data_IF_091167040026
#
_entry.id   IF_091167040026
#
_cell.length_a   1.000
_cell.length_b   1.000
_cell.length_c   1.000
_cell.angle_alpha   90.00
_cell.angle_beta   90.00
_cell.angle_gamma   90.00
#
_symmetry.space_group_name_H-M   'P 1'
#
loop_
_entity.id
_entity.type
_entity.pdbx_description
1 polymer ?
#
# COMPACT_ATOMS: atom_id res chain seq x y z
N UNK A 1 31.09 -26.43 -27.65
CA UNK A 1 30.05 -25.63 -27.46
C UNK A 1 29.05 -25.94 -26.98
N UNK A 2 29.03 -25.43 -25.61
CA UNK A 2 27.88 -25.62 -24.61
C UNK A 2 27.21 -24.53 -23.76
N UNK A 3 27.00 -23.59 -24.37
CA UNK A 3 26.82 -21.81 -23.79
C UNK A 3 25.41 -21.98 -23.55
N UNK A 4 24.78 -22.83 -24.01
CA UNK A 4 23.05 -23.08 -23.94
C UNK A 4 22.41 -23.44 -22.52
N UNK A 5 23.03 -24.50 -22.27
CA UNK A 5 23.28 -24.96 -20.67
C UNK A 5 23.28 -23.92 -19.51
N UNK A 6 24.09 -23.26 -19.81
CA UNK A 6 24.14 -22.56 -18.86
C UNK A 6 23.59 -21.36 -18.34
N UNK A 7 23.28 -20.90 -19.22
CA UNK A 7 22.09 -19.36 -18.58
C UNK A 7 21.13 -20.15 -18.07
N UNK A 8 20.37 -21.46 -18.52
CA UNK A 8 19.69 -21.76 -18.64
C UNK A 8 19.59 -22.31 -16.55
N UNK A 9 20.68 -23.48 -16.59
CA UNK A 9 20.42 -24.08 -15.22
C UNK A 9 21.08 -22.74 -14.01
N UNK A 10 21.70 -21.82 -14.29
CA UNK A 10 21.71 -20.41 -13.48
C UNK A 10 20.69 -20.20 -12.97
N UNK A 11 20.06 -19.84 -14.10
CA UNK A 11 18.84 -19.17 -13.47
C UNK A 11 17.93 -19.57 -13.41
N UNK A 12 17.61 -21.05 -12.96
CA UNK A 12 16.58 -21.81 -12.64
C UNK A 12 17.33 -21.98 -11.08
N UNK A 13 18.62 -22.49 -10.98
CA UNK A 13 18.81 -22.67 -9.65
C UNK A 13 19.04 -21.15 -8.82
N UNK A 14 18.62 -19.96 -9.34
CA UNK A 14 18.76 -18.83 -8.36
C UNK A 14 17.08 -18.44 -8.55
N UNK A 15 16.42 -18.50 -9.22
CA UNK A 15 15.03 -18.53 -9.22
C UNK A 15 14.09 -19.30 -8.34
N UNK A 16 14.41 -20.52 -8.03
CA UNK A 16 14.08 -20.84 -6.37
C UNK A 16 14.49 -20.46 -5.40
N UNK A 17 15.37 -20.37 -4.88
CA UNK A 17 15.64 -20.29 -3.34
C UNK A 17 14.71 -18.55 -3.69
N UNK A 18 15.48 -17.65 -4.44
CA UNK A 18 14.28 -16.36 -4.52
C UNK A 18 12.62 -16.33 -4.33
N UNK A 19 12.46 -17.59 -5.43
CA UNK A 19 10.91 -17.50 -4.97
C UNK A 19 10.19 -18.18 -3.45
N UNK A 20 11.41 -19.13 -3.15
CA UNK A 20 11.05 -19.78 -1.83
C UNK A 20 10.98 -18.52 -0.67
N UNK A 21 12.24 -17.65 -0.90
CA UNK A 21 12.43 -16.50 -0.02
C UNK A 21 10.97 -15.63 0.12
N UNK A 22 10.71 -15.32 -1.22
CA UNK A 22 9.18 -14.54 -1.03
C UNK A 22 8.21 -15.03 -0.56
N UNK A 23 8.11 -16.20 -1.02
CA UNK A 23 6.45 -17.27 -0.56
C UNK A 23 6.73 -17.16 1.31
N UNK A 24 8.32 -17.20 1.71
CA UNK A 24 8.09 -17.26 3.09
C UNK A 24 8.19 -15.76 3.62
N UNK A 25 8.14 -14.60 2.97
CA UNK A 25 7.86 -13.39 3.29
C UNK A 25 6.90 -13.29 3.34
N UNK A 26 5.96 -13.40 1.85
CA UNK A 26 4.35 -13.28 2.29
C UNK A 26 3.81 -13.83 3.31
N UNK A 27 4.26 -15.24 3.86
CA UNK A 27 3.52 -15.95 4.86
C UNK A 27 3.81 -15.11 6.11
N UNK A 28 4.79 -14.49 5.93
CA UNK A 28 5.02 -14.11 7.32
C UNK A 28 4.66 -12.30 7.20
N UNK A 29 4.85 -11.82 6.63
CA UNK A 29 4.48 -10.51 6.64
C UNK A 29 2.43 -10.61 6.73
N UNK A 30 2.10 -11.69 6.15
CA UNK A 30 0.43 -11.91 6.03
C UNK A 30 -0.05 -12.02 8.19
N UNK A 31 0.96 -13.28 8.38
CA UNK A 31 0.98 -13.53 10.06
C UNK A 31 0.64 -12.56 10.61
N UNK A 32 2.60 -11.67 11.15
CA UNK A 32 2.47 -10.79 11.65
C UNK A 32 1.85 -9.71 11.14
N UNK A 33 1.68 -9.53 10.12
CA UNK A 33 0.69 -8.01 9.65
C UNK A 33 -0.78 -8.52 10.10
N UNK A 34 -1.42 -9.51 9.92
CA UNK A 34 -2.81 -9.66 10.50
C UNK A 34 -2.63 -9.33 11.97
N UNK A 35 -1.96 -9.90 12.81
CA UNK A 35 -1.88 -10.24 14.28
C UNK A 35 -1.51 -8.42 14.38
N UNK A 36 -0.81 -7.36 14.12
CA UNK A 36 -0.36 -6.34 14.47
C UNK A 36 -1.21 -5.65 14.30
N UNK A 37 -2.31 -5.56 13.02
CA UNK A 37 -3.39 -4.31 12.84
C UNK A 37 -4.69 -5.19 13.44
N UNK A 38 -4.65 -6.47 13.77
CA UNK A 38 -6.09 -6.41 14.71
C UNK A 38 -5.69 -6.19 16.02
N UNK A 39 -4.84 -6.14 16.52
CA UNK A 39 -4.23 -5.59 17.06
C UNK A 39 -4.60 -4.03 17.32
N UNK A 40 -4.21 -3.54 16.25
CA UNK A 40 -4.06 -2.04 16.67
C UNK A 40 -5.57 -2.02 16.68
N UNK A 41 -5.98 -2.31 15.64
CA UNK A 41 -8.10 -1.96 15.77
C UNK A 41 -8.66 -2.15 17.18
N UNK A 42 -8.12 -3.69 17.77
CA UNK A 42 -8.86 -3.67 19.12
C UNK A 42 -8.23 -2.38 19.78
N UNK A 43 -7.03 -1.73 20.43
CA UNK A 43 -6.72 -0.94 20.93
C UNK A 43 -7.43 0.46 20.36
N UNK A 44 -7.62 0.46 19.15
CA UNK A 44 -8.29 2.31 18.71
C UNK A 44 -9.62 1.85 19.16
N UNK A 45 -10.57 0.86 18.90
CA UNK A 45 -11.54 0.98 19.01
C UNK A 45 -12.32 0.33 20.24
N UNK A 46 -11.07 -0.02 21.13
CA UNK A 46 -11.80 -0.82 22.61
C UNK A 46 -11.04 -0.16 23.55
N UNK A 47 -9.91 0.14 23.41
CA UNK A 47 -8.84 1.19 24.74
C UNK A 47 -9.13 2.70 24.53
N UNK A 48 -9.09 3.12 23.52
CA UNK A 48 -9.12 4.62 22.79
C UNK A 48 -10.70 5.02 22.89
N UNK A 49 -11.31 5.68 24.03
CA UNK A 49 -12.54 6.14 23.58
C UNK A 49 -12.95 7.56 22.54
N UNK A 50 -11.67 8.37 23.08
CA UNK A 50 -11.74 9.68 22.37
C UNK A 50 -12.05 9.42 21.08
N UNK A 51 -12.40 10.11 19.98
CA UNK A 51 -12.39 10.53 18.83
C UNK A 51 -11.18 11.95 18.33
N UNK A 52 -9.99 11.35 18.02
CA UNK A 52 -8.96 12.25 17.50
C UNK A 52 -8.98 12.32 15.98
N UNK A 53 -8.20 12.89 15.12
CA UNK A 53 -7.78 13.26 14.10
C UNK A 53 -6.63 11.84 14.02
N UNK A 54 -5.71 12.04 14.62
CA UNK A 54 -4.72 10.45 14.72
C UNK A 54 -5.42 8.80 14.67
N UNK A 55 -6.72 9.05 15.51
CA UNK A 55 -7.12 8.14 15.22
C UNK A 55 -7.65 7.89 14.14
N UNK A 56 -8.48 8.75 13.24
CA UNK A 56 -9.36 8.99 11.91
C UNK A 56 -7.56 8.54 11.02
N UNK A 57 -6.67 9.36 11.07
CA UNK A 57 -5.66 8.99 9.87
C UNK A 57 -5.23 6.98 10.61
N UNK A 58 -5.33 6.54 11.60
CA UNK A 58 -4.27 5.79 11.97
C UNK A 58 -5.82 3.97 11.43
N UNK A 59 -6.81 4.25 11.81
CA UNK A 59 -7.90 3.70 11.45
C UNK A 59 -7.94 3.17 9.86
N UNK A 60 -7.79 4.66 9.00
CA UNK A 60 -7.95 4.64 7.64
C UNK A 60 -6.00 4.03 7.30
N UNK A 61 -5.13 3.92 7.95
CA UNK A 61 -4.54 2.95 7.49
C UNK A 61 -4.30 1.53 7.97
N UNK A 62 -4.68 1.19 8.93
CA UNK A 62 -4.60 -0.17 9.54
C UNK A 62 -5.78 -0.78 8.34
N UNK A 63 -7.26 0.15 7.99
CA UNK A 63 -8.31 -0.57 6.91
C UNK A 63 -7.27 -0.71 5.95
N UNK A 64 -6.14 -0.06 4.83
CA UNK A 64 -5.68 -0.27 3.85
C UNK A 64 -4.42 -1.63 3.72
N UNK A 65 -3.71 -1.77 5.10
CA UNK A 65 -3.02 -2.24 5.60
C UNK A 65 -3.73 -3.85 5.81
N UNK A 66 -4.87 -3.96 5.92
CA UNK A 66 -5.51 -5.11 5.92
C UNK A 66 -5.86 -5.40 4.55
N UNK A 67 -6.67 -4.63 3.52
CA UNK A 67 -6.05 -5.31 2.61
C UNK A 67 -5.55 -5.70 1.68
N UNK A 68 -4.32 -4.91 1.87
CA UNK A 68 -3.22 -5.56 1.29
C UNK A 68 -2.56 -7.13 1.93
N UNK A 69 -2.86 -7.14 3.09
CA UNK A 69 -2.38 -8.31 3.71
C UNK A 69 -3.06 -9.37 3.50
N UNK A 70 -4.26 -9.33 3.20
CA UNK A 70 -5.09 -9.99 2.49
C UNK A 70 -4.94 -10.89 1.40
N UNK A 71 -4.29 -10.26 0.36
CA UNK A 71 -4.15 -10.48 -1.19
C UNK A 71 -3.00 -10.77 -0.99
N UNK A 72 -2.37 -10.70 -0.09
CA UNK A 72 -0.53 -11.05 -0.04
C UNK A 72 -0.28 -13.18 -0.10
N UNK A 73 -1.17 -13.88 -0.13
CA UNK A 73 -1.03 -15.41 -0.09
C UNK A 73 -1.80 -15.46 -1.14
N UNK A 74 -2.47 -14.81 -2.04
CA UNK A 74 -2.97 -14.86 -3.75
C UNK A 74 -2.43 -14.54 -4.39
N UNK A 75 -0.82 -13.12 -3.87
CA UNK A 75 -0.26 -12.69 -4.73
C UNK A 75 1.47 -13.66 -4.86
N UNK A 76 1.39 -14.63 -3.78
CA UNK A 76 2.14 -16.08 -3.86
C UNK A 76 1.47 -16.64 -4.77
N UNK A 77 0.11 -17.08 -4.70
CA UNK A 77 -0.34 -18.02 -5.91
C UNK A 77 0.23 -17.29 -7.31
N UNK A 78 -0.35 -16.61 -7.49
CA UNK A 78 -0.23 -15.88 -8.95
C UNK A 78 1.23 -15.94 -9.64
N UNK A 79 2.04 -15.13 -8.45
CA UNK A 79 3.59 -15.33 -9.05
C UNK A 79 3.88 -16.84 -9.46
N UNK A 80 3.53 -17.68 -8.93
CA UNK A 80 4.09 -18.88 -8.83
C UNK A 80 4.02 -19.35 -10.11
N UNK A 81 2.69 -19.64 -10.38
CA UNK A 81 2.23 -19.57 -11.71
C UNK A 81 2.20 -18.82 -13.04
N UNK A 82 3.14 -18.22 -12.64
CA UNK A 82 2.92 -16.86 -13.86
C UNK A 82 1.86 -16.57 -14.65
N UNK A 83 0.99 -16.12 -13.78
CA UNK A 83 -0.07 -16.34 -14.46
C UNK A 83 -0.32 -14.75 -15.58
N UNK A 84 -1.24 -14.92 -16.34
CA UNK A 84 -1.48 -13.89 -17.12
C UNK A 84 -1.84 -12.75 -16.44
N UNK A 85 -2.39 -11.38 -17.09
CA UNK A 85 -2.78 -10.15 -16.34
C UNK A 85 -4.54 -10.57 -16.51
N UNK A 86 -4.64 -11.17 -15.93
CA UNK A 86 -6.52 -11.23 -15.75
C UNK A 86 -6.69 -10.26 -14.26
N UNK A 87 -8.56 -10.14 -14.38
CA UNK A 87 -8.92 -9.28 -13.76
C UNK A 87 -8.54 -9.52 -12.32
N UNK A 88 -8.32 -10.48 -11.52
CA UNK A 88 -7.42 -11.01 -10.53
C UNK A 88 -6.58 -9.81 -9.80
N UNK A 89 -5.20 -10.43 -10.93
CA UNK A 89 -4.37 -9.67 -10.91
C UNK A 89 -4.14 -8.45 -11.14
N UNK A 90 -4.86 -7.74 -11.91
CA UNK A 90 -4.97 -6.57 -11.58
C UNK A 90 -5.93 -5.85 -10.22
N UNK A 91 -6.83 -6.59 -9.83
CA UNK A 91 -7.15 -6.12 -8.45
C UNK A 91 -6.06 -6.09 -7.34
N UNK A 92 -5.46 -7.30 -7.46
CA UNK A 92 -4.07 -7.39 -6.28
C UNK A 92 -3.31 -5.95 -6.53
N UNK A 93 -2.45 -5.88 -7.98
CA UNK A 93 -1.98 -4.95 -8.43
C UNK A 93 -2.24 -3.21 -8.00
N UNK A 94 -3.64 -3.24 -7.80
CA UNK A 94 -4.29 -1.84 -7.60
C UNK A 94 -4.23 -1.68 -5.98
N UNK A 95 -4.44 -3.27 -5.22
CA UNK A 95 -4.89 -2.91 -4.07
C UNK A 95 -3.26 -2.39 -3.39
N UNK A 96 -1.68 -3.41 -3.80
CA UNK A 96 -0.59 -3.00 -3.60
C UNK A 96 -0.41 -1.67 -3.51
N UNK A 97 -0.59 -0.94 -5.06
CA UNK A 97 -0.76 0.58 -5.10
C UNK A 97 -1.45 1.30 -4.34
N UNK A 98 -2.66 1.25 -4.13
CA UNK A 98 -3.89 1.70 -2.82
C UNK A 98 -2.95 1.81 -1.64
N UNK A 99 -2.36 0.83 -1.13
CA UNK A 99 -1.98 0.83 0.19
C UNK A 99 -0.57 1.62 0.16
N UNK A 100 0.17 1.46 -0.75
CA UNK A 100 1.37 2.34 -0.77
C UNK A 100 1.15 3.87 -0.80
N UNK A 101 0.18 4.04 -1.54
CA UNK A 101 -0.24 6.01 -1.96
C UNK A 101 -0.73 6.07 -0.30
N UNK A 102 -1.75 5.52 -0.05
CA UNK A 102 -2.80 5.86 1.34
C UNK A 102 -1.76 5.64 2.31
N UNK A 103 -0.86 4.67 2.31
CA UNK A 103 0.37 4.98 3.82
C UNK A 103 1.01 6.04 3.91
N UNK A 104 1.51 6.32 2.73
CA UNK A 104 2.43 7.10 2.73
C UNK A 104 1.65 8.57 2.94
N UNK A 105 1.13 9.32 2.72
CA UNK A 105 -0.12 10.69 2.73
C UNK A 105 -0.64 9.81 4.08
N UNK A 106 -0.71 9.36 4.47
CA UNK A 106 -1.60 9.15 6.05
C UNK A 106 0.04 9.39 6.98
N UNK A 107 0.87 8.63 6.81
CA UNK A 107 1.95 9.05 7.86
C UNK A 107 2.54 10.52 7.52
N UNK A 108 2.17 10.84 6.35
CA UNK A 108 2.62 12.05 6.36
C UNK A 108 1.92 13.52 7.14
N UNK A 109 0.37 12.88 7.04
CA UNK A 109 -0.48 13.55 7.83
C UNK A 109 -0.38 13.30 8.90
N UNK A 110 0.10 12.38 9.79
CA UNK A 110 0.43 12.55 11.39
C UNK A 110 1.52 12.94 11.72
N UNK A 111 2.68 13.05 10.91
CA UNK A 111 3.80 13.72 11.19
C UNK A 111 3.77 14.80 10.95
N UNK A 112 3.08 15.93 10.66
CA UNK A 112 2.58 17.27 10.29
C UNK A 112 2.11 17.59 11.44
N UNK A 113 0.58 16.65 11.30
CA UNK A 113 0.03 16.94 12.69
C UNK A 113 0.58 16.54 14.14
N UNK A 114 1.58 16.15 14.26
CA UNK A 114 2.38 16.14 15.71
C UNK A 114 3.24 16.88 15.48
N UNK A 115 4.09 17.47 13.96
CA UNK A 115 5.09 18.48 14.01
C UNK A 115 3.89 19.52 14.43
N UNK A 116 3.11 19.95 14.06
CA UNK A 116 2.49 21.18 14.61
C UNK A 116 1.71 21.90 15.87
N UNK A 117 2.00 20.12 16.55
CA UNK A 117 1.47 20.20 18.13
C UNK A 117 2.40 20.31 18.69
N UNK A 118 3.58 20.16 18.53
CA UNK A 118 4.41 20.30 19.09
C UNK A 118 5.21 21.95 19.06
N UNK A 119 4.95 22.51 17.58
CA UNK A 119 5.68 23.77 17.29
C UNK A 119 4.64 25.26 17.68
N UNK A 120 3.77 24.87 17.33
CA UNK A 120 2.53 25.86 17.29
C UNK A 120 1.48 24.99 18.22
N UNK A 121 0.91 25.27 19.17
CA UNK A 121 0.37 24.36 20.77
C UNK A 121 -0.77 25.28 20.24
N UNK A 122 -1.31 26.74 19.96
CA UNK A 122 -2.11 27.43 20.10
C UNK A 122 -2.35 27.43 18.53
N UNK A 123 -2.29 27.12 17.82
CA UNK A 123 -2.93 26.71 16.11
C UNK A 123 -3.03 25.44 16.20
N UNK A 124 -2.61 24.91 16.51
CA UNK A 124 -2.72 23.04 16.59
C UNK A 124 -4.28 23.01 17.22
N UNK A 125 -4.91 23.41 18.67
CA UNK A 125 -6.12 23.84 18.96
C UNK A 125 -7.27 24.03 18.13
N UNK A 126 -6.74 25.10 17.15
CA UNK A 126 -7.81 25.50 16.30
C UNK A 126 -7.88 24.61 14.93
N UNK A 127 -7.03 23.97 14.25
CA UNK A 127 -6.63 23.41 13.32
C UNK A 127 -7.15 22.00 13.25
N UNK A 128 -7.03 21.49 14.35
CA UNK A 128 -7.65 19.92 14.84
C UNK A 128 -8.82 19.60 15.20
N UNK A 129 -9.22 19.01 13.49
CA UNK A 129 -10.51 18.19 13.87
C UNK A 129 -10.90 16.89 13.20
N UNK A 130 -11.36 15.74 14.43
CA UNK A 130 -11.38 14.88 13.29
C UNK A 130 -12.35 14.80 12.20
N UNK A 131 -13.33 15.40 12.52
CA UNK A 131 -14.16 15.76 10.64
C UNK A 131 -13.22 16.25 9.57
N UNK A 132 -12.04 17.40 9.97
CA UNK A 132 -11.25 17.64 9.28
C UNK A 132 -10.29 16.49 8.03
N UNK A 133 -9.98 15.72 9.43
CA UNK A 133 -9.34 14.49 9.12
C UNK A 133 -9.91 13.51 7.97
N UNK A 134 -10.97 13.46 8.63
CA UNK A 134 -12.02 12.05 7.91
C UNK A 134 -11.91 13.13 6.62
N UNK A 135 -12.88 13.90 6.34
CA UNK A 135 -12.41 14.73 5.00
C UNK A 135 -11.34 14.56 3.98
N UNK A 136 -10.09 14.58 4.69
CA UNK A 136 -8.89 14.03 4.06
C UNK A 136 -8.32 13.18 3.56
N UNK A 137 -8.87 11.82 4.86
CA UNK A 137 -9.09 10.72 4.00
C UNK A 137 -9.58 10.43 2.92
N UNK A 138 -11.00 11.23 3.07
CA UNK A 138 -12.08 10.77 2.04
C UNK A 138 -11.62 10.90 0.96
N UNK A 139 -11.21 12.34 0.65
CA UNK A 139 -10.42 12.76 -0.31
C UNK A 139 -9.09 12.06 -0.97
N UNK A 140 -8.29 11.57 -0.18
CA UNK A 140 -7.05 11.04 -0.36
C UNK A 140 -7.87 9.48 -1.52
N UNK A 141 -8.75 8.37 -0.33
CA UNK A 141 -9.19 7.64 -1.20
C UNK A 141 -9.42 7.90 -2.39
N UNK A 142 -10.53 8.64 -2.69
CA UNK A 142 -10.91 9.07 -4.28
C UNK A 142 -9.93 9.44 -5.32
N UNK A 143 -9.06 10.10 -4.72
CA UNK A 143 -8.22 10.63 -5.25
C UNK A 143 -6.92 8.95 -6.14
N UNK A 144 -6.84 8.29 -4.90
CA UNK A 144 -5.65 7.12 -5.04
C UNK A 144 -6.66 6.08 -6.02
N UNK A 145 -8.36 5.90 -5.94
CA UNK A 145 -8.66 5.35 -6.64
C UNK A 145 -8.88 5.90 -8.10
N UNK A 146 -9.09 7.00 -8.40
CA UNK A 146 -8.88 7.78 -9.36
C UNK A 146 -7.66 7.55 -10.50
N UNK A 147 -6.35 7.11 -9.54
CA UNK A 147 -5.44 7.53 -10.11
C UNK A 147 -5.18 5.77 -10.26
N UNK A 148 -5.78 5.02 -9.70
CA UNK A 148 -5.51 3.72 -10.01
C UNK A 148 -6.25 2.87 -11.00
N UNK A 149 -7.40 3.42 -11.29
CA UNK A 149 -8.40 2.86 -12.83
C UNK A 149 -7.45 4.08 -13.93
N UNK A 150 -6.94 4.91 -13.80
CA UNK A 150 -6.35 5.53 -14.95
C UNK A 150 -5.09 4.90 -15.11
N UNK A 151 -4.11 4.41 -13.92
CA UNK A 151 -3.05 3.25 -14.65
C UNK A 151 -3.33 2.50 -15.41
N UNK A 152 -4.10 1.95 -14.81
CA UNK A 152 -4.88 -0.04 -15.50
C UNK A 152 -5.21 0.61 -16.54
N UNK A 153 -6.17 1.83 -16.83
CA UNK A 153 -6.11 1.66 -18.45
C UNK A 153 -5.40 2.19 -19.19
N UNK A 154 -4.27 2.31 -18.83
CA UNK A 154 -3.21 3.27 -19.33
C UNK A 154 -1.92 2.13 -19.41
N UNK A 155 -2.20 1.06 -18.65
CA UNK A 155 -0.77 -0.24 -18.20
C UNK A 155 -1.39 -1.22 -19.93
N UNK A 156 0.16 -1.38 -20.69
CA UNK A 156 -0.27 -2.80 -21.10
C UNK A 156 1.03 -3.40 -21.10
N UNK A 157 0.71 -4.23 -19.98
CA UNK A 157 1.17 -5.12 -19.16
C UNK A 157 0.85 -6.93 -19.87
N UNK A 158 1.35 -7.42 -20.07
CA UNK A 158 0.56 -9.10 -20.40
C UNK A 158 1.22 -9.51 -19.26
N UNK A 159 1.66 -9.64 -18.33
CA UNK A 159 2.15 -10.29 -17.67
C UNK A 159 1.93 -9.33 -16.47
N UNK A 160 1.42 -10.16 -14.83
CA UNK A 160 1.18 -9.95 -13.71
C UNK A 160 2.35 -9.25 -12.76
N UNK A 161 2.41 -7.77 -12.30
CA UNK A 161 3.51 -7.60 -11.53
C UNK A 161 4.63 -7.11 -12.75
N UNK A 162 4.44 -7.50 -13.68
CA UNK A 162 5.48 -6.60 -14.87
C UNK A 162 5.54 -5.30 -14.38
N UNK A 163 7.00 -4.40 -14.53
CA UNK A 163 7.20 -3.15 -13.79
C UNK A 163 7.60 -2.03 -15.27
N UNK A 164 6.21 -1.48 -15.52
CA UNK A 164 6.93 -0.30 -16.46
C UNK A 164 7.60 0.43 -15.79
N UNK A 165 8.84 0.82 -16.08
CA UNK A 165 9.96 1.36 -16.00
C UNK A 165 9.11 3.10 -15.13
N UNK A 166 9.02 3.39 -14.03
CA UNK A 166 8.98 4.12 -13.17
C UNK A 166 8.74 6.07 -13.21
N UNK A 167 7.59 5.99 -14.48
CA UNK A 167 7.35 7.27 -14.91
C UNK A 167 5.88 7.28 -14.07
N UNK A 168 4.95 6.57 -14.23
CA UNK A 168 3.81 6.30 -13.57
C UNK A 168 3.08 6.80 -11.89
N UNK A 169 4.48 5.88 -11.03
CA UNK A 169 4.21 6.13 -9.84
C UNK A 169 4.62 7.64 -9.14
N UNK A 170 5.35 8.00 -9.67
CA UNK A 170 6.04 9.08 -9.53
C UNK A 170 5.41 10.53 -9.92
N UNK A 171 4.75 10.53 -11.05
CA UNK A 171 3.70 11.21 -11.17
C UNK A 171 2.45 11.34 -10.42
N UNK A 172 1.92 10.15 -10.30
CA UNK A 172 0.78 9.95 -9.62
C UNK A 172 0.71 10.96 -8.13
N UNK A 173 2.19 10.49 -7.09
CA UNK A 173 2.64 10.86 -6.00
C UNK A 173 2.50 12.40 -5.99
N UNK A 174 3.44 13.15 -7.53
CA UNK A 174 3.41 14.14 -7.96
C UNK A 174 1.71 15.21 -7.57
N UNK A 175 1.08 14.60 -8.28
CA UNK A 175 -0.11 14.92 -8.57
C UNK A 175 -1.02 15.07 -7.66
N UNK A 176 -0.95 14.13 -6.53
CA UNK A 176 -1.91 14.16 -5.86
C UNK A 176 -1.18 14.99 -4.36
N UNK A 177 0.17 15.37 -4.26
CA UNK A 177 0.88 15.98 -3.26
C UNK A 177 -0.13 17.69 -3.92
N UNK A 178 -0.08 17.49 -5.17
CA UNK A 178 -0.56 18.83 -5.75
C UNK A 178 -1.92 19.23 -5.55
N UNK A 179 -2.83 18.05 -5.05
CA UNK A 179 -4.17 18.48 -4.75
C UNK A 179 -4.47 18.65 -2.79
N UNK A 180 -3.42 18.38 -2.36
CA UNK A 180 -3.40 18.52 -0.97
C UNK A 180 -2.36 19.46 -0.37
N UNK A 181 -1.72 20.76 -1.27
CA UNK A 181 -0.47 21.79 -0.96
C UNK A 181 -1.92 23.03 -1.69
#
# INVERSE_FOLDING_TARGET
MNVSNSCIFVDLKIYEPVRLTEFALYILIFFFGALFNALALWVFFCKIKKWTETKVYVINLVLADCFVIFTLPFMAYLLWNKSSRDEFCQFIEATYFINMVVSIYIISFISIDRYIAIKHPLKSRTFRSPLKAALLCGLLWVSVIISSILQHRQRQATFCFQKDVTASATQSLLSILFIFT
#
